data_IF_051643212036
#
_entry.id   IF_051643212036
#
_cell.length_a   1.000
_cell.length_b   1.000
_cell.length_c   1.000
_cell.angle_alpha   90.00
_cell.angle_beta   90.00
_cell.angle_gamma   90.00
#
_symmetry.space_group_name_H-M   'P 1'
#
loop_
_entity.id
_entity.type
_entity.pdbx_description
1 polymer ?
#
# COMPACT_ATOMS: atom_id res chain seq x y z
N UNK A 1 -4.22 -3.55 -4.18
CA UNK A 1 -3.31 -3.92 -4.75
C UNK A 1 -3.36 -5.30 -4.84
N UNK A 2 -3.37 -6.03 -5.66
CA UNK A 2 -3.14 -7.27 -5.39
C UNK A 2 -1.68 -7.85 -5.27
N UNK A 3 -1.80 -8.00 -3.79
CA UNK A 3 -0.45 -7.93 -3.53
C UNK A 3 0.77 -9.44 -3.77
N UNK A 4 1.39 -9.05 -4.58
CA UNK A 4 2.03 -10.16 -5.53
C UNK A 4 3.35 -9.29 -5.54
N UNK A 5 3.97 -10.35 -4.59
CA UNK A 5 5.47 -10.15 -4.15
C UNK A 5 6.49 -11.28 -4.78
N UNK A 6 7.81 -10.43 -5.55
CA UNK A 6 8.38 -11.56 -5.82
C UNK A 6 9.96 -11.29 -5.36
N UNK A 7 9.90 -12.70 -4.36
CA UNK A 7 11.83 -12.83 -3.61
C UNK A 7 12.34 -13.52 -4.61
N UNK A 8 13.37 -12.44 -4.39
CA UNK A 8 14.63 -13.41 -5.37
C UNK A 8 15.98 -13.19 -4.87
N UNK A 9 16.77 -14.13 -5.56
CA UNK A 9 18.16 -13.74 -4.45
C UNK A 9 19.05 -14.69 -5.45
N UNK A 10 20.31 -13.96 -5.78
CA UNK A 10 21.26 -14.62 -6.66
C UNK A 10 22.49 -14.82 -6.11
N UNK A 11 22.86 -16.03 -6.73
CA UNK A 11 24.61 -16.00 -6.45
C UNK A 11 25.27 -15.88 -7.46
N UNK A 12 26.52 -15.20 -6.80
CA UNK A 12 28.12 -14.96 -8.09
C UNK A 12 28.92 -15.48 -8.60
N UNK A 13 29.64 -15.65 -9.20
CA UNK A 13 30.77 -17.08 -9.27
C UNK A 13 32.25 -15.76 -9.09
N UNK A 14 32.23 -14.83 -8.67
CA UNK A 14 33.47 -14.15 -8.80
C UNK A 14 33.33 -13.00 -7.78
N UNK A 15 34.12 -12.31 -7.25
CA UNK A 15 34.45 -11.00 -6.48
C UNK A 15 33.36 -9.76 -7.08
N UNK A 16 33.66 -9.77 -8.50
CA UNK A 16 34.00 -8.54 -9.50
C UNK A 16 31.47 -8.57 -9.15
N UNK A 17 30.99 -9.21 -8.76
CA UNK A 17 29.37 -9.41 -8.45
C UNK A 17 28.96 -8.83 -9.68
N UNK A 18 29.36 -8.77 -11.02
CA UNK A 18 28.37 -8.51 -12.11
C UNK A 18 28.52 -9.64 -13.14
N UNK A 19 28.42 -10.93 -12.66
CA UNK A 19 27.75 -11.77 -13.18
C UNK A 19 26.96 -12.85 -12.28
N UNK A 20 25.73 -13.55 -12.60
CA UNK A 20 24.78 -14.44 -12.06
C UNK A 20 25.18 -15.87 -12.21
N UNK A 21 25.49 -16.87 -11.05
CA UNK A 21 25.80 -18.18 -11.22
C UNK A 21 24.32 -19.34 -10.91
N UNK A 22 23.81 -18.63 -9.81
CA UNK A 22 22.02 -19.26 -9.76
C UNK A 22 21.28 -17.85 -9.58
N UNK A 23 20.27 -17.91 -10.06
CA UNK A 23 19.04 -17.23 -9.79
C UNK A 23 17.73 -17.84 -8.74
N UNK A 24 17.50 -17.93 -7.60
CA UNK A 24 16.01 -18.25 -7.04
C UNK A 24 15.23 -17.24 -7.31
N UNK A 25 13.84 -17.45 -7.16
CA UNK A 25 12.59 -16.76 -7.49
C UNK A 25 11.40 -17.16 -6.85
N UNK A 26 10.68 -16.70 -5.72
CA UNK A 26 9.59 -16.87 -4.92
C UNK A 26 9.21 -16.03 -5.49
N UNK A 27 7.88 -16.62 -5.82
CA UNK A 27 6.27 -15.64 -5.90
C UNK A 27 4.86 -15.95 -4.61
N UNK A 28 5.07 -14.69 -3.91
CA UNK A 28 4.13 -14.44 -3.24
C UNK A 28 2.69 -13.65 -3.36
N UNK A 29 1.46 -14.44 -3.93
CA UNK A 29 0.13 -14.26 -3.96
C UNK A 29 -0.66 -14.40 -3.44
N UNK A 30 -1.50 -13.19 -2.75
CA UNK A 30 -2.67 -13.44 -1.79
C UNK A 30 -1.98 -14.35 -0.59
N UNK A 31 -1.28 -13.66 0.37
CA UNK A 31 -0.54 -13.97 1.47
C UNK A 31 -0.19 -15.51 1.28
N UNK A 32 0.27 -16.04 0.49
CA UNK A 32 0.98 -17.15 0.52
C UNK A 32 2.05 -17.89 -1.29
N UNK A 33 3.11 -18.10 -0.82
CA UNK A 33 3.93 -18.89 -1.77
C UNK A 33 3.08 -19.69 -2.74
N UNK A 34 2.89 -19.35 -3.92
CA UNK A 34 2.20 -19.79 -5.07
C UNK A 34 3.54 -20.66 -6.14
N UNK A 35 4.65 -20.36 -6.12
CA UNK A 35 5.46 -20.12 -7.29
C UNK A 35 7.15 -20.21 -6.56
N UNK A 36 7.75 -21.37 -6.88
CA UNK A 36 8.97 -21.55 -6.68
C UNK A 36 9.71 -21.40 -7.77
N UNK A 37 11.34 -21.01 -8.30
CA UNK A 37 12.24 -21.35 -9.56
C UNK A 37 13.38 -21.21 -9.20
N UNK A 38 14.01 -21.66 -9.21
CA UNK A 38 15.80 -22.01 -9.84
C UNK A 38 16.41 -22.17 -10.67
N UNK A 39 17.59 -21.65 -10.72
CA UNK A 39 18.28 -21.89 -12.20
C UNK A 39 19.77 -21.57 -12.22
N UNK A 40 20.69 -23.03 -11.97
CA UNK A 40 21.89 -22.50 -12.54
C UNK A 40 21.92 -21.32 -14.12
N UNK A 41 23.07 -20.60 -14.06
CA UNK A 41 23.02 -19.45 -15.16
C UNK A 41 24.66 -19.81 -15.77
N UNK A 42 24.80 -20.10 -17.01
CA UNK A 42 26.25 -19.96 -17.26
C UNK A 42 26.74 -18.68 -17.45
N UNK A 43 27.36 -17.97 -16.68
CA UNK A 43 28.07 -17.11 -16.01
C UNK A 43 28.89 -15.98 -16.94
N UNK A 44 29.40 -17.70 -18.23
CA UNK A 44 30.19 -16.97 -18.90
C UNK A 44 31.50 -16.05 -19.00
N UNK A 45 32.06 -16.58 -17.25
CA UNK A 45 33.43 -15.80 -16.64
C UNK A 45 33.62 -16.81 -15.57
N UNK A 46 35.27 -16.32 -15.48
CA UNK A 46 35.88 -17.30 -14.13
C UNK A 46 34.86 -17.29 -12.57
N UNK A 47 35.25 -18.37 -11.95
CA UNK A 47 34.74 -18.93 -10.68
C UNK A 47 35.65 -18.62 -9.54
N UNK A 48 35.78 -17.58 -8.83
CA UNK A 48 36.70 -17.76 -7.79
C UNK A 48 36.53 -18.74 -6.67
N UNK A 49 37.63 -18.97 -6.38
CA UNK A 49 37.77 -20.45 -5.07
C UNK A 49 36.66 -20.11 -4.07
N UNK A 50 36.83 -18.51 -3.46
CA UNK A 50 35.93 -18.29 -2.79
C UNK A 50 34.18 -18.99 -2.32
N UNK A 51 33.82 -17.88 -4.06
CA UNK A 51 32.65 -18.11 -4.21
C UNK A 51 32.20 -19.74 -4.86
N UNK A 52 33.16 -20.70 -4.94
CA UNK A 52 32.33 -21.89 -5.17
C UNK A 52 32.46 -22.73 -3.70
N UNK A 53 33.53 -22.40 -2.55
CA UNK A 53 33.14 -23.11 -1.48
C UNK A 53 31.73 -22.26 -0.80
N UNK A 54 31.68 -21.03 -1.24
CA UNK A 54 30.73 -20.37 -0.09
C UNK A 54 28.85 -21.31 -1.17
N UNK A 55 29.26 -21.37 -2.59
CA UNK A 55 27.63 -21.83 -2.73
C UNK A 55 27.92 -23.06 -3.21
N UNK A 56 28.76 -23.81 -3.61
CA UNK A 56 29.03 -25.57 -3.67
C UNK A 56 29.08 -25.23 -5.41
N UNK A 57 28.85 -23.80 -6.25
CA UNK A 57 28.33 -24.44 -7.92
C UNK A 57 30.23 -23.95 -8.39
N UNK A 58 29.77 -24.83 -9.36
CA UNK A 58 31.50 -24.71 -10.21
C UNK A 58 31.03 -24.66 -11.39
N UNK A 59 32.28 -24.43 -12.29
CA UNK A 59 32.11 -23.87 -13.76
C UNK A 59 31.30 -25.29 -14.45
N UNK A 60 32.03 -26.72 -14.48
CA UNK A 60 31.42 -27.73 -15.02
C UNK A 60 30.29 -27.55 -14.55
N UNK A 61 29.03 -27.35 -13.69
CA UNK A 61 27.75 -27.40 -13.28
C UNK A 61 26.96 -26.41 -14.10
N UNK A 62 27.89 -24.99 -14.62
CA UNK A 62 27.50 -24.21 -15.49
C UNK A 62 27.22 -24.30 -17.04
N UNK A 63 28.03 -24.94 -17.31
CA UNK A 63 28.79 -25.05 -18.97
C UNK A 63 27.45 -25.00 -19.72
N UNK A 64 26.66 -26.25 -19.57
CA UNK A 64 25.80 -26.44 -20.37
C UNK A 64 24.10 -26.01 -20.06
N UNK A 65 24.09 -25.05 -18.68
CA UNK A 65 22.66 -24.11 -18.74
C UNK A 65 23.24 -23.36 -19.46
N UNK A 66 21.67 -21.96 -19.55
CA UNK A 66 21.57 -21.10 -20.18
C UNK A 66 22.34 -20.06 -19.98
N UNK A 67 22.84 -19.20 -20.96
CA UNK A 67 23.53 -17.45 -20.75
C UNK A 67 22.12 -17.12 -19.35
N UNK A 68 22.54 -15.68 -19.12
CA UNK A 68 21.68 -14.56 -18.35
C UNK A 68 20.59 -14.45 -19.34
N UNK A 69 21.05 -14.13 -21.08
CA UNK A 69 19.92 -13.46 -21.87
C UNK A 69 18.81 -14.41 -22.33
N UNK A 70 19.20 -15.21 -22.01
CA UNK A 70 18.56 -16.78 -22.42
C UNK A 70 17.19 -16.85 -21.50
N UNK A 71 17.90 -17.21 -20.21
CA UNK A 71 16.98 -17.01 -18.82
C UNK A 71 16.53 -16.24 -18.65
N UNK A 72 16.59 -14.54 -18.77
CA UNK A 72 16.12 -13.75 -18.82
C UNK A 72 14.35 -13.61 -19.17
N UNK A 73 14.37 -13.64 -20.66
CA UNK A 73 13.71 -14.02 -21.92
C UNK A 73 12.56 -14.86 -21.12
N UNK A 74 12.95 -15.71 -19.99
CA UNK A 74 11.96 -16.99 -19.00
C UNK A 74 11.46 -15.87 -17.84
N UNK A 75 11.98 -15.55 -17.32
CA UNK A 75 12.26 -14.85 -15.85
C UNK A 75 11.49 -13.64 -15.79
N UNK A 76 12.05 -12.93 -16.96
CA UNK A 76 11.77 -11.27 -16.93
C UNK A 76 9.72 -11.12 -16.90
N UNK A 77 9.18 -11.51 -17.22
CA UNK A 77 7.66 -11.50 -17.11
C UNK A 77 7.42 -11.82 -15.80
N UNK A 78 7.51 -12.65 -14.75
CA UNK A 78 8.00 -12.70 -13.50
C UNK A 78 8.22 -11.96 -12.70
N UNK A 79 9.66 -11.38 -13.11
CA UNK A 79 10.12 -10.58 -12.20
C UNK A 79 9.73 -9.01 -12.49
N UNK A 80 8.80 -9.08 -13.66
CA UNK A 80 7.88 -7.58 -13.64
C UNK A 80 6.94 -7.61 -13.45
N UNK A 81 6.10 -8.73 -12.37
CA UNK A 81 4.82 -8.64 -12.32
C UNK A 81 4.20 -8.75 -11.26
N UNK A 82 5.54 -8.13 -9.89
CA UNK A 82 5.28 -7.86 -8.75
C UNK A 82 5.99 -6.71 -8.11
N UNK A 83 6.04 -6.21 -6.73
CA UNK A 83 6.90 -5.87 -5.75
C UNK A 83 8.08 -6.44 -5.54
N UNK A 84 9.59 -6.50 -5.84
CA UNK A 84 10.61 -6.82 -6.12
C UNK A 84 10.95 -7.09 -4.05
N UNK A 85 11.26 -8.09 -3.78
CA UNK A 85 11.87 -8.55 -2.27
C UNK A 85 13.07 -9.17 -2.57
N UNK A 86 13.81 -8.41 -1.40
CA UNK A 86 15.39 -9.74 -1.22
C UNK A 86 15.80 -9.34 -0.26
N UNK A 87 16.46 -10.19 0.54
CA UNK A 87 16.88 -10.18 1.45
C UNK A 87 18.80 -9.74 1.53
N UNK A 88 18.59 -8.23 2.31
CA UNK A 88 19.98 -7.32 2.16
C UNK A 88 19.68 -6.91 0.47
N UNK A 89 18.88 -6.74 -0.05
CA UNK A 89 17.89 -6.09 -1.83
C UNK A 89 19.59 -5.35 -2.62
N UNK A 90 20.03 -4.22 -1.65
CA UNK A 90 20.88 -3.78 -2.27
C UNK A 90 22.14 -4.57 -3.36
N UNK A 91 22.04 -5.51 -2.54
CA UNK A 91 23.17 -6.92 -3.27
C UNK A 91 22.54 -6.78 -4.69
N UNK A 92 21.48 -7.94 -4.32
CA UNK A 92 21.31 -8.35 -5.27
C UNK A 92 20.61 -7.59 -6.51
N UNK A 93 19.94 -6.40 -6.27
CA UNK A 93 19.52 -5.44 -7.32
C UNK A 93 21.01 -4.90 -7.49
N UNK A 94 21.55 -4.62 -7.07
CA UNK A 94 23.11 -4.21 -8.02
C UNK A 94 23.84 -5.19 -9.09
N UNK A 95 23.75 -6.62 -8.84
CA UNK A 95 24.44 -7.91 -9.56
C UNK A 95 23.25 -7.68 -10.52
N UNK A 96 21.77 -7.56 -10.55
CA UNK A 96 21.12 -8.35 -11.50
C UNK A 96 21.24 -6.75 -12.68
N UNK A 97 21.39 -5.40 -11.97
CA UNK A 97 21.15 -4.33 -12.78
C UNK A 97 22.13 -4.86 -13.75
N UNK A 98 23.43 -4.82 -13.10
CA UNK A 98 24.67 -4.86 -13.99
C UNK A 98 25.13 -5.96 -14.73
N UNK A 99 24.21 -7.30 -14.42
CA UNK A 99 23.91 -8.29 -15.88
C UNK A 99 23.16 -7.32 -17.08
N UNK A 100 21.88 -6.87 -16.57
CA UNK A 100 21.10 -6.18 -17.72
C UNK A 100 21.66 -5.38 -18.51
N UNK A 101 22.70 -4.56 -17.42
CA UNK A 101 23.27 -3.51 -18.54
C UNK A 101 24.61 -3.91 -19.59
N UNK A 102 25.15 -5.27 -18.99
CA UNK A 102 26.20 -5.40 -19.57
C UNK A 102 26.03 -6.33 -20.67
N UNK A 103 24.74 -7.10 -20.58
CA UNK A 103 24.35 -7.53 -21.58
C UNK A 103 23.55 -7.32 -22.55
N UNK A 104 23.10 -5.72 -22.44
CA UNK A 104 22.36 -4.85 -23.30
C UNK A 104 20.63 -5.19 -23.03
N UNK A 105 20.57 -5.79 -22.38
CA UNK A 105 19.32 -6.22 -21.68
C UNK A 105 18.14 -4.90 -21.68
N UNK A 106 16.89 -4.33 -22.55
CA UNK A 106 16.22 -3.64 -22.13
C UNK A 106 14.62 -4.08 -21.02
N UNK A 107 14.66 -3.95 -20.03
CA UNK A 107 13.55 -4.45 -19.18
C UNK A 107 12.66 -2.63 -18.61
N UNK A 108 13.22 -2.31 -17.97
CA UNK A 108 12.83 -0.71 -17.60
C UNK A 108 14.03 -0.02 -17.27
N UNK A 109 13.56 1.16 -17.05
CA UNK A 109 14.70 2.37 -16.64
C UNK A 109 14.79 2.24 -14.69
N UNK A 110 13.78 1.67 -14.16
CA UNK A 110 13.92 1.81 -12.82
C UNK A 110 12.82 0.78 -12.21
N UNK A 111 13.19 0.38 -11.10
CA UNK A 111 12.10 -0.22 -10.42
C UNK A 111 11.85 -0.84 -8.72
N UNK A 112 11.10 -1.35 -8.23
CA UNK A 112 11.00 -0.61 -7.09
C UNK A 112 10.83 -2.09 -6.15
N UNK A 113 11.60 -1.53 -4.90
CA UNK A 113 11.90 -3.38 -3.95
C UNK A 113 11.57 -3.05 -2.53
N UNK A 114 11.49 -3.98 -1.78
CA UNK A 114 11.35 -4.04 -0.37
C UNK A 114 12.76 -5.06 0.50
N UNK A 115 13.39 -4.54 1.42
CA UNK A 115 14.71 -5.54 1.85
C UNK A 115 13.94 -6.08 3.11
N UNK A 116 13.94 -7.50 3.44
CA UNK A 116 13.45 -8.22 4.31
C UNK A 116 14.16 -8.05 5.50
N UNK A 117 15.66 -8.11 5.11
CA UNK A 117 16.66 -7.60 6.32
C UNK A 117 16.30 -6.09 6.68
N UNK A 118 15.76 -5.18 6.15
CA UNK A 118 15.01 -3.62 6.68
C UNK A 118 14.00 -3.88 7.15
N UNK A 119 13.16 -4.98 6.86
CA UNK A 119 11.75 -4.93 7.42
C UNK A 119 12.02 -5.81 8.74
N UNK A 120 12.67 -6.84 9.06
CA UNK A 120 13.01 -7.40 9.93
C UNK A 120 13.61 -6.68 11.32
N UNK A 121 14.39 -6.07 10.99
CA UNK A 121 15.22 -4.68 12.36
C UNK A 121 13.56 -4.00 13.00
N UNK A 122 12.71 -3.86 12.17
CA UNK A 122 11.59 -3.24 12.66
C UNK A 122 10.63 -3.80 13.20
N UNK A 123 10.84 -5.25 12.58
CA UNK A 123 9.82 -6.85 12.93
C UNK A 123 10.43 -7.21 14.41
N UNK A 124 11.62 -6.94 14.39
CA UNK A 124 12.44 -7.86 14.84
C UNK A 124 13.31 -7.19 15.98
N UNK A 125 13.19 -5.47 16.42
CA UNK A 125 14.34 -5.00 16.76
C UNK A 125 15.36 -5.45 17.68
N UNK A 126 15.00 -6.02 18.72
CA UNK A 126 15.94 -7.42 19.68
C UNK A 126 16.87 -8.27 19.77
N UNK A 127 16.46 -8.70 18.22
CA UNK A 127 17.52 -9.20 17.66
C UNK A 127 19.24 -8.93 17.50
N UNK A 128 20.27 -9.43 17.82
CA UNK A 128 21.59 -9.21 17.86
C UNK A 128 22.19 -8.60 16.50
N UNK A 129 21.40 -9.72 15.11
CA UNK A 129 21.21 -8.92 14.08
C UNK A 129 20.60 -9.62 12.95
N UNK A 130 20.43 -9.08 11.88
CA UNK A 130 18.92 -9.56 10.76
C UNK A 130 19.72 -10.11 9.71
N UNK A 131 20.47 -10.58 9.83
CA UNK A 131 21.19 -11.75 8.61
C UNK A 131 19.78 -13.20 8.49
N UNK A 132 20.01 -13.14 7.34
CA UNK A 132 18.93 -14.26 6.87
C UNK A 132 19.03 -15.50 7.65
N UNK A 133 20.18 -16.08 7.90
CA UNK A 133 20.30 -17.18 8.67
C UNK A 133 19.77 -16.72 9.97
N UNK A 134 20.10 -15.55 10.82
CA UNK A 134 19.62 -15.25 11.78
C UNK A 134 18.02 -15.55 12.40
N UNK A 135 17.64 -14.81 11.36
CA UNK A 135 15.79 -15.07 11.50
C UNK A 135 15.27 -16.20 11.05
N UNK A 136 15.85 -16.72 10.05
CA UNK A 136 15.18 -17.72 9.72
C UNK A 136 15.55 -19.42 11.29
N UNK A 137 16.51 -18.79 11.80
CA UNK A 137 16.95 -19.65 13.28
C UNK A 137 16.21 -19.05 14.13
N UNK A 138 15.40 -18.10 14.17
CA UNK A 138 14.86 -17.63 15.07
C UNK A 138 13.29 -17.84 14.98
N UNK A 139 12.59 -18.04 13.68
CA UNK A 139 11.44 -18.13 13.57
C UNK A 139 11.42 -19.69 12.91
N UNK A 140 12.27 -20.56 13.10
CA UNK A 140 12.52 -22.12 12.64
C UNK A 140 11.84 -22.29 11.00
N UNK A 141 12.59 -21.60 10.30
CA UNK A 141 12.29 -21.60 8.93
C UNK A 141 13.33 -22.60 8.55
N UNK A 142 13.46 -23.28 7.83
CA UNK A 142 13.91 -24.09 6.76
C UNK A 142 15.15 -23.19 5.94
N UNK A 143 16.77 -23.29 5.84
CA UNK A 143 17.61 -22.71 5.43
C UNK A 143 18.60 -23.49 5.28
N UNK A 144 18.61 -24.03 3.57
CA UNK A 144 20.21 -24.12 2.89
C UNK A 144 20.57 -23.23 2.63
N UNK A 145 21.50 -22.76 3.02
CA UNK A 145 21.76 -21.43 2.85
C UNK A 145 22.90 -21.17 1.99
N UNK A 146 23.42 -19.88 0.58
CA UNK A 146 23.82 -19.64 0.01
C UNK A 146 23.20 -20.88 -1.36
N UNK A 147 22.16 -21.83 -1.35
CA UNK A 147 21.61 -22.22 -2.17
C UNK A 147 19.96 -21.19 -2.59
N UNK A 148 20.34 -20.28 -3.39
CA UNK A 148 19.61 -18.87 -4.44
C UNK A 148 18.20 -19.16 -4.26
N UNK A 149 18.17 -20.44 -4.57
CA UNK A 149 16.49 -21.38 -4.14
C UNK A 149 16.03 -21.14 -3.24
N UNK A 150 16.74 -21.90 -2.00
CA UNK A 150 16.32 -21.79 -0.58
C UNK A 150 15.87 -20.32 0.53
N UNK A 151 17.12 -19.43 -0.60
CA UNK A 151 17.57 -18.34 0.51
C UNK A 151 16.38 -17.30 -0.34
N UNK A 152 15.77 -17.14 -1.38
CA UNK A 152 14.23 -16.65 -1.91
C UNK A 152 12.92 -17.01 -1.55
N UNK A 153 13.24 -18.58 -0.84
CA UNK A 153 12.08 -19.25 -0.36
C UNK A 153 11.92 -18.72 1.15
N UNK A 154 13.02 -18.39 2.01
CA UNK A 154 13.17 -18.09 3.22
C UNK A 154 12.75 -16.53 3.28
N UNK A 155 13.41 -16.15 2.23
CA UNK A 155 13.38 -14.31 2.04
C UNK A 155 11.55 -14.26 1.82
N UNK A 156 10.59 -15.26 0.91
CA UNK A 156 9.41 -14.80 0.87
C UNK A 156 8.65 -15.65 2.83
N UNK A 157 8.87 -16.47 3.19
CA UNK A 157 8.45 -16.87 4.39
C UNK A 157 8.65 -15.47 5.09
N UNK A 158 9.71 -14.99 5.50
CA UNK A 158 9.95 -13.90 6.26
C UNK A 158 9.37 -12.64 6.09
N UNK A 159 8.99 -12.36 4.67
CA UNK A 159 8.15 -11.35 4.43
C UNK A 159 6.57 -11.55 4.44
N UNK A 160 6.13 -13.30 4.82
CA UNK A 160 4.73 -13.58 5.07
C UNK A 160 4.55 -13.30 6.77
N UNK A 161 5.93 -13.71 7.33
CA UNK A 161 5.83 -13.87 8.85
C UNK A 161 5.61 -12.02 9.25
N UNK A 162 6.26 -11.12 8.53
CA UNK A 162 6.60 -9.80 8.52
C UNK A 162 4.75 -9.17 8.67
N UNK A 163 4.28 -9.43 7.51
CA UNK A 163 3.05 -9.02 6.77
C UNK A 163 1.82 -9.63 8.03
N UNK A 164 1.93 -10.78 9.17
CA UNK A 164 1.43 -11.37 9.60
C UNK A 164 1.42 -10.61 11.35
N UNK A 165 2.63 -10.05 11.32
CA UNK A 165 2.83 -8.95 12.36
C UNK A 165 2.69 -7.20 12.30
N UNK A 166 1.66 -6.92 10.80
CA UNK A 166 1.04 -5.90 10.45
C UNK A 166 2.14 -5.03 10.13
N UNK A 167 2.94 -5.23 9.57
CA UNK A 167 4.31 -4.62 8.63
C UNK A 167 3.71 -4.67 7.05
N UNK A 168 3.68 -3.26 6.71
CA UNK A 168 3.14 -3.36 5.36
C UNK A 168 4.39 -3.00 4.44
N UNK A 169 4.67 -4.10 3.13
CA UNK A 169 5.55 -3.50 2.29
C UNK A 169 6.16 -2.00 1.45
N UNK A 170 4.89 -1.35 1.52
CA UNK A 170 4.83 -0.01 1.04
C UNK A 170 5.39 0.97 1.83
N UNK A 171 5.88 0.44 2.72
CA UNK A 171 6.38 1.33 4.07
C UNK A 171 7.76 1.69 4.04
N UNK A 172 8.20 0.42 3.28
CA UNK A 172 9.62 -0.38 3.16
C UNK A 172 9.99 -0.23 1.50
N UNK A 173 9.24 0.14 0.77
CA UNK A 173 9.81 0.90 -0.78
C UNK A 173 11.09 1.57 -1.01
N UNK A 174 11.42 1.11 -1.98
CA UNK A 174 12.77 1.40 -2.30
C UNK A 174 12.83 1.51 -4.09
N UNK A 175 13.23 2.16 -4.79
CA UNK A 175 13.19 2.79 -6.28
C UNK A 175 14.76 2.01 -6.48
N UNK A 176 14.63 1.74 -6.94
CA UNK A 176 16.11 1.33 -8.01
C UNK A 176 16.45 1.98 -9.47
N UNK A 177 17.19 2.28 -9.25
CA UNK A 177 17.76 2.69 -10.90
C UNK A 177 18.33 1.68 -11.56
N UNK A 178 17.93 1.39 -12.30
CA UNK A 178 18.71 -0.03 -12.95
C UNK A 178 20.02 0.51 -14.36
N UNK A 179 19.63 1.96 -14.86
CA UNK A 179 20.24 2.34 -15.81
C UNK A 179 21.63 2.76 -14.42
N UNK A 180 21.61 3.63 -13.31
CA UNK A 180 22.44 4.54 -12.88
C UNK A 180 23.09 3.18 -11.23
N UNK A 181 22.69 1.71 -11.46
CA UNK A 181 23.14 0.84 -10.81
C UNK A 181 22.86 1.22 -8.95
N UNK A 182 21.60 1.89 -9.28
CA UNK A 182 21.86 2.49 -7.65
C UNK A 182 20.58 2.31 -6.82
N UNK A 183 20.36 2.52 -5.68
CA UNK A 183 18.91 2.96 -4.86
C UNK A 183 18.77 4.15 -4.97
N UNK A 184 17.90 4.77 -5.32
CA UNK A 184 17.18 6.52 -5.48
C UNK A 184 16.77 6.94 -4.01
N UNK A 185 17.44 7.73 -3.41
CA UNK A 185 16.60 8.64 -2.08
C UNK A 185 15.47 8.53 -2.20
N UNK A 186 14.35 8.06 -2.03
CA UNK A 186 12.46 8.70 -2.25
C UNK A 186 12.85 9.77 -0.66
N UNK A 187 12.21 11.03 -1.34
CA UNK A 187 12.08 12.03 -0.72
C UNK A 187 11.32 11.00 0.71
N UNK A 188 11.71 11.54 1.99
CA UNK A 188 11.34 10.96 3.13
C UNK A 188 9.51 11.89 2.62
N UNK A 189 8.54 10.51 3.21
CA UNK A 189 7.19 11.08 3.51
C UNK A 189 6.78 12.37 4.47
N UNK A 190 6.50 13.80 3.67
CA UNK A 190 7.25 14.40 4.94
C UNK A 190 6.14 13.99 6.27
N UNK A 191 6.56 14.38 7.31
CA UNK A 191 6.06 14.21 8.76
C UNK A 191 4.43 14.84 8.50
N UNK A 192 3.13 14.42 8.98
CA UNK A 192 2.33 14.85 9.06
C UNK A 192 2.86 16.49 9.52
N UNK A 193 2.05 17.87 8.92
CA UNK A 193 2.18 18.87 9.59
C UNK A 193 1.39 18.82 10.85
N UNK A 194 1.57 19.52 12.30
CA UNK A 194 0.78 19.82 13.33
C UNK A 194 -0.33 19.84 13.27
N UNK A 195 -0.87 21.04 12.20
CA UNK A 195 -2.29 20.47 11.82
C UNK A 195 -2.85 19.38 11.22
N UNK A 196 -1.96 18.72 10.50
CA UNK A 196 -2.82 17.37 10.36
C UNK A 196 -3.01 16.23 11.00
N UNK A 197 -1.41 16.38 11.96
CA UNK A 197 -2.06 15.28 13.23
C UNK A 197 -3.46 15.81 14.53
N UNK A 198 -3.39 17.21 14.37
CA UNK A 198 -4.47 17.86 15.63
C UNK A 198 -5.97 17.32 14.71
N UNK A 199 -5.85 17.36 13.61
CA UNK A 199 -6.93 17.31 12.62
C UNK A 199 -7.20 15.53 12.68
N UNK A 200 -6.81 14.91 12.92
CA UNK A 200 -6.66 13.11 12.98
C UNK A 200 -7.48 12.81 14.55
N UNK A 201 -6.95 13.58 15.79
CA UNK A 201 -7.27 13.55 16.70
C UNK A 201 -8.70 14.55 16.94
N UNK A 202 -9.14 15.14 16.50
CA UNK A 202 -10.17 15.85 16.21
C UNK A 202 -11.44 14.51 16.01
N UNK A 203 -10.78 14.05 14.73
CA UNK A 203 -11.28 12.79 14.14
C UNK A 203 -11.78 11.59 14.90
N UNK A 204 -10.53 11.26 15.78
CA UNK A 204 -10.49 9.89 16.91
C UNK A 204 -11.38 10.36 18.05
N UNK A 205 -12.02 11.79 18.29
CA UNK A 205 -12.52 12.43 19.44
C UNK A 205 -14.47 12.42 18.59
N UNK A 206 -14.42 12.80 17.45
CA UNK A 206 -15.57 13.10 17.03
C UNK A 206 -16.16 11.06 16.80
N UNK A 207 -15.19 10.48 16.70
CA UNK A 207 -15.86 8.88 15.95
C UNK A 207 -15.85 8.35 17.51
N UNK A 208 -15.12 8.65 18.81
CA UNK A 208 -15.73 8.01 20.32
C UNK A 208 -16.87 8.11 20.38
N UNK A 209 -17.33 9.65 20.46
CA UNK A 209 -18.34 10.47 20.59
C UNK A 209 -19.57 9.70 19.73
N UNK A 210 -19.32 9.23 18.59
CA UNK A 210 -20.23 8.85 17.62
C UNK A 210 -20.55 7.12 17.88
N UNK A 211 -19.75 6.81 18.50
CA UNK A 211 -19.96 5.21 18.99
C UNK A 211 -20.98 4.14 19.53
N UNK A 212 -21.43 5.27 20.32
CA UNK A 212 -23.04 4.83 21.14
C UNK A 212 -24.32 5.31 20.53
N UNK A 213 -24.06 5.95 19.18
CA UNK A 213 -25.54 6.47 18.59
C UNK A 213 -25.56 7.60 19.54
N UNK A 214 -25.61 8.20 20.83
CA UNK A 214 -26.18 9.07 21.58
C UNK A 214 -25.28 9.86 21.86
N UNK A 215 -25.65 11.41 21.72
CA UNK A 215 -24.76 12.55 21.87
C UNK A 215 -25.50 13.25 23.28
N UNK A 216 -24.49 13.16 24.17
CA UNK A 216 -24.79 13.87 25.55
C UNK A 216 -24.20 15.33 25.33
N UNK A 217 -24.62 16.39 26.46
CA UNK A 217 -24.87 17.50 26.66
C UNK A 217 -22.75 17.66 27.45
N UNK A 218 -22.39 16.52 27.93
CA UNK A 218 -21.00 16.57 28.68
C UNK A 218 -19.88 16.48 27.23
N UNK A 219 -19.95 15.63 26.17
CA UNK A 219 -19.45 15.36 25.16
C UNK A 219 -19.34 16.16 24.10
N UNK A 220 -20.46 17.41 24.27
CA UNK A 220 -20.48 18.60 23.43
C UNK A 220 -19.85 19.42 24.10
N UNK A 221 -19.92 19.59 25.55
CA UNK A 221 -19.12 20.67 25.82
C UNK A 221 -17.16 20.64 26.16
N UNK A 222 -17.50 18.99 26.06
CA UNK A 222 -15.69 18.64 25.89
C UNK A 222 -15.48 18.77 24.59
N UNK A 223 -15.76 18.50 23.54
CA UNK A 223 -15.64 18.66 22.37
C UNK A 223 -15.54 19.83 22.23
N UNK A 224 -16.64 21.11 22.34
CA UNK A 224 -16.21 22.41 22.24
C UNK A 224 -15.33 23.33 23.14
N UNK A 225 -15.09 22.69 24.23
CA UNK A 225 -13.45 22.51 25.22
C UNK A 225 -12.10 22.71 24.22
N UNK A 226 -11.99 21.49 23.49
CA UNK A 226 -11.00 20.98 22.88
C UNK A 226 -11.08 21.82 21.75
N UNK A 227 -11.70 22.18 21.08
CA UNK A 227 -12.12 23.01 19.70
C UNK A 227 -11.76 24.13 20.09
N UNK A 228 -11.51 25.11 21.25
CA UNK A 228 -11.71 25.93 21.51
C UNK A 228 -9.72 26.12 21.89
N UNK A 229 -9.55 25.30 22.41
CA UNK A 229 -7.76 25.17 22.75
C UNK A 229 -7.10 24.84 21.50
N UNK A 230 -7.66 24.38 20.53
CA UNK A 230 -7.58 24.13 18.69
C UNK A 230 -7.57 24.99 17.91
N UNK A 231 -8.21 26.27 18.19
CA UNK A 231 -8.25 27.37 17.29
C UNK A 231 -7.34 27.30 15.68
N UNK A 232 -6.03 27.09 16.03
CA UNK A 232 -5.23 27.35 14.91
C UNK A 232 -5.49 26.42 13.74
N UNK A 233 -6.54 25.51 14.00
CA UNK A 233 -7.01 25.06 13.17
C UNK A 233 -8.08 25.41 12.32
N UNK A 234 -8.71 26.58 12.26
CA UNK A 234 -9.59 27.19 11.63
C UNK A 234 -8.92 27.40 10.16
N UNK A 235 -10.09 27.88 9.30
CA UNK A 235 -9.85 26.96 7.71
C UNK A 235 -9.41 26.01 7.17
N UNK A 236 -9.82 25.04 8.55
CA UNK A 236 -9.60 23.55 7.72
C UNK A 236 -10.99 23.40 7.94
N UNK A 237 -11.21 21.98 6.68
CA UNK A 237 -12.44 21.53 7.32
C UNK A 237 -11.78 19.97 7.65
N UNK A 238 -12.43 19.12 8.74
CA UNK A 238 -13.94 19.06 9.50
C UNK A 238 -13.85 20.46 10.19
N UNK A 239 -12.94 20.70 10.54
CA UNK A 239 -12.50 21.92 11.96
C UNK A 239 -13.97 22.93 11.53
N UNK A 240 -14.10 23.74 10.87
CA UNK A 240 -14.85 25.04 10.94
C UNK A 240 -16.29 24.26 10.76
N UNK A 241 -16.52 23.79 10.01
CA UNK A 241 -17.95 22.81 9.92
C UNK A 241 -18.49 22.71 11.42
N UNK A 242 -17.38 21.86 12.16
CA UNK A 242 -17.82 21.53 13.43
C UNK A 242 -18.04 22.60 14.64
N UNK A 243 -17.08 23.41 14.21
CA UNK A 243 -16.79 24.86 15.22
C UNK A 243 -17.77 25.30 14.82
N UNK A 244 -18.85 25.59 13.82
CA UNK A 244 -20.04 26.30 13.75
C UNK A 244 -21.13 25.53 14.39
N UNK A 245 -21.37 24.53 14.38
CA UNK A 245 -22.49 24.07 13.98
C UNK A 245 -22.52 23.53 15.79
N UNK A 246 -20.94 23.31 16.48
CA UNK A 246 -21.27 23.12 17.90
C UNK A 246 -21.37 24.79 18.54
N UNK A 247 -21.07 26.03 18.05
CA UNK A 247 -20.83 27.24 18.69
C UNK A 247 -22.41 27.30 18.19
N UNK A 248 -23.29 27.25 17.37
CA UNK A 248 -24.56 27.85 17.40
C UNK A 248 -25.44 27.42 18.13
N UNK A 249 -25.01 25.69 18.30
CA UNK A 249 -26.64 25.34 19.27
C UNK A 249 -25.80 25.17 20.76
N UNK A 250 -24.99 26.15 20.79
CA UNK A 250 -25.16 27.05 22.36
C UNK A 250 -24.78 27.88 22.60
N UNK A 251 -25.56 28.83 21.82
CA UNK A 251 -25.52 30.67 21.71
C UNK A 251 -26.90 30.81 22.55
N UNK A 252 -27.76 30.12 22.71
CA UNK A 252 -29.09 30.20 23.59
C UNK A 252 -28.92 29.75 24.54
N UNK A 253 -28.22 28.32 25.05
CA UNK A 253 -27.66 27.77 26.09
C UNK A 253 -28.86 26.67 26.62
N UNK A 254 -29.34 26.38 25.73
CA UNK A 254 -29.98 25.04 25.76
C UNK A 254 -29.79 23.99 24.69
N UNK A 255 -28.95 22.75 25.19
CA UNK A 255 -29.26 22.01 23.87
C UNK A 255 -30.43 21.29 23.82
N UNK A 256 -31.25 21.30 23.04
CA UNK A 256 -32.63 20.49 22.49
C UNK A 256 -32.03 19.39 21.76
N UNK A 257 -33.14 18.01 22.27
CA UNK A 257 -32.90 16.90 21.62
C UNK A 257 -32.77 16.63 20.11
N UNK A 258 -33.80 17.47 19.32
CA UNK A 258 -33.17 17.70 17.85
C UNK A 258 -32.03 18.58 17.17
N UNK A 259 -31.47 18.92 18.26
CA UNK A 259 -29.74 20.11 18.07
C UNK A 259 -28.95 18.81 18.01
N UNK A 260 -28.96 17.89 19.00
CA UNK A 260 -28.32 16.99 19.30
C UNK A 260 -28.15 16.15 18.34
N UNK A 261 -29.47 15.76 17.84
CA UNK A 261 -29.45 14.73 16.79
C UNK A 261 -29.11 15.21 15.38
N UNK A 262 -29.32 16.33 15.28
CA UNK A 262 -28.56 17.19 14.19
C UNK A 262 -27.12 17.29 14.15
N UNK A 263 -26.32 17.34 15.67
CA UNK A 263 -24.80 17.03 15.80
C UNK A 263 -24.41 15.45 15.16
N UNK A 264 -25.09 15.10 15.95
CA UNK A 264 -24.82 13.42 16.03
C UNK A 264 -24.70 12.82 14.58
N UNK A 265 -25.83 13.35 13.54
CA UNK A 265 -26.12 12.99 11.99
C UNK A 265 -24.71 13.56 11.66
N UNK A 266 -24.46 14.96 11.74
CA UNK A 266 -23.24 15.63 11.04
C UNK A 266 -21.80 14.98 11.36
N UNK A 267 -21.47 14.63 12.67
CA UNK A 267 -20.64 13.86 12.92
C UNK A 267 -20.21 12.86 12.44
N UNK A 268 -21.72 12.30 12.60
CA UNK A 268 -21.57 10.53 11.69
C UNK A 268 -21.50 10.89 10.42
N UNK A 269 -21.65 11.71 9.39
CA UNK A 269 -21.35 11.79 8.17
C UNK A 269 -19.81 12.53 8.00
N UNK A 270 -18.98 12.92 8.77
CA UNK A 270 -17.75 13.36 8.91
C UNK A 270 -16.78 11.99 8.99
N UNK A 271 -17.21 11.19 10.55
CA UNK A 271 -16.59 10.19 10.99
C UNK A 271 -16.90 8.87 10.25
N UNK A 272 -18.34 8.58 9.32
CA UNK A 272 -18.19 7.39 8.04
C UNK A 272 -19.47 8.46 7.26
N UNK A 273 -18.73 9.26 6.02
CA UNK A 273 -19.84 9.81 5.07
C UNK A 273 -20.58 8.78 4.05
N UNK A 274 -20.08 7.46 4.34
CA UNK A 274 -20.53 6.47 3.49
C UNK A 274 -21.81 5.75 4.41
N UNK A 275 -22.16 6.10 5.64
CA UNK A 275 -22.63 5.41 6.74
C UNK A 275 -23.98 5.61 6.13
N UNK A 276 -24.57 6.82 5.51
CA UNK A 276 -25.56 7.36 5.15
C UNK A 276 -26.07 7.29 3.59
N UNK A 277 -25.31 6.16 3.25
CA UNK A 277 -25.93 5.66 1.73
C UNK A 277 -26.71 4.65 1.18
N UNK A 278 -28.01 4.58 1.32
CA UNK A 278 -28.78 3.45 1.22
C UNK A 278 -28.54 2.34 0.85
N UNK A 279 -29.31 1.88 1.77
CA UNK A 279 -29.25 0.27 1.30
C UNK A 279 -30.50 -0.30 0.01
N UNK A 280 -29.21 -0.79 -1.07
CA UNK A 280 -29.71 -1.63 -2.15
C UNK A 280 -31.00 -0.54 -2.78
N UNK A 281 -31.11 -0.01 -3.98
CA UNK A 281 -32.13 -0.47 -5.14
C UNK A 281 -32.06 1.08 -6.29
N UNK A 282 -31.48 2.44 -6.32
CA UNK A 282 -31.55 3.33 -7.64
C UNK A 282 -30.29 4.10 -7.46
N UNK A 283 -29.08 3.82 -7.46
CA UNK A 283 -28.30 4.49 -8.12
C UNK A 283 -27.72 4.68 -9.34
N UNK A 284 -29.06 5.29 -10.36
CA UNK A 284 -28.27 5.75 -11.74
C UNK A 284 -26.95 6.26 -11.70
N UNK A 285 -26.00 6.06 -12.64
CA UNK A 285 -24.99 6.53 -12.60
C UNK A 285 -25.05 6.62 -14.29
N UNK A 286 -25.80 6.43 -15.63
CA UNK A 286 -26.30 7.06 -16.83
C UNK A 286 -25.96 8.84 -16.49
N UNK A 287 -25.17 9.46 -17.60
CA UNK A 287 -24.46 10.65 -17.67
C UNK A 287 -24.28 11.09 -16.58
N UNK A 288 -23.66 10.66 -15.52
CA UNK A 288 -22.92 10.95 -14.29
C UNK A 288 -21.49 10.76 -14.27
N UNK A 289 -21.07 12.61 -13.75
CA UNK A 289 -19.36 11.91 -13.86
C UNK A 289 -19.24 11.65 -12.28
N UNK A 290 -17.96 10.43 -12.48
CA UNK A 290 -17.39 9.95 -10.99
C UNK A 290 -16.65 9.74 -11.16
N UNK A 291 -15.82 9.79 -10.07
CA UNK A 291 -14.65 9.52 -9.81
C UNK A 291 -13.86 8.17 -8.53
N UNK A 292 -13.28 7.49 -9.07
CA UNK A 292 -13.05 6.57 -7.93
C UNK A 292 -11.82 6.67 -6.81
N UNK A 293 -11.94 6.26 -5.66
CA UNK A 293 -11.06 6.16 -4.82
C UNK A 293 -11.02 4.78 -3.96
N UNK A 294 -10.12 4.83 -3.26
CA UNK A 294 -9.85 3.20 -2.30
C UNK A 294 -9.39 2.61 -2.81
N UNK A 295 -9.31 1.06 -2.57
CA UNK A 295 -9.11 -0.52 -3.45
C UNK A 295 -10.78 -0.88 -3.64
N UNK A 296 -10.60 -1.71 -4.82
CA UNK A 296 -12.27 -1.76 -5.11
C UNK A 296 -12.52 -3.72 -4.73
N UNK A 297 -12.98 -4.41 -4.58
CA UNK A 297 -13.67 -5.84 -4.25
C UNK A 297 -13.76 -6.21 -6.03
N UNK A 298 -14.75 -5.72 -6.79
CA UNK A 298 -14.92 -6.08 -8.31
C UNK A 298 -13.46 -6.09 -9.27
N UNK A 299 -12.50 -5.79 -8.55
CA UNK A 299 -10.78 -5.57 -9.60
C UNK A 299 -10.22 -4.30 -9.12
N UNK A 300 -9.12 -4.07 -9.95
CA UNK A 300 -8.62 -2.86 -10.37
C UNK A 300 -9.26 -1.91 -10.78
N UNK A 301 -8.96 -0.38 -10.44
CA UNK A 301 -9.59 0.76 -11.06
C UNK A 301 -10.14 0.62 -12.18
N UNK A 302 -9.46 0.11 -13.22
CA UNK A 302 -9.57 0.70 -15.05
C UNK A 302 -10.70 -0.84 -15.15
N UNK A 303 -10.67 -1.91 -14.36
CA UNK A 303 -12.10 -2.37 -14.41
C UNK A 303 -13.60 -1.86 -14.27
N UNK A 304 -13.31 -1.35 -12.71
CA UNK A 304 -14.40 -0.71 -12.28
C UNK A 304 -14.98 0.42 -12.90
N UNK A 305 -13.47 1.52 -13.57
CA UNK A 305 -14.14 2.34 -14.83
C UNK A 305 -14.52 1.79 -15.59
N UNK A 306 -14.21 0.82 -16.19
CA UNK A 306 -14.88 0.42 -17.64
C UNK A 306 -16.12 -0.18 -17.62
N UNK A 307 -16.41 -0.49 -16.25
CA UNK A 307 -18.25 -1.33 -16.01
C UNK A 307 -19.32 -0.25 -16.00
N UNK A 308 -18.59 0.83 -15.24
CA UNK A 308 -19.69 2.40 -14.75
C UNK A 308 -20.00 2.69 -16.25
N UNK A 309 -18.34 3.04 -17.01
CA UNK A 309 -18.75 3.53 -18.06
C UNK A 309 -19.79 2.97 -19.21
N UNK A 310 -19.04 1.66 -19.11
CA UNK A 310 -20.27 1.02 -20.00
C UNK A 310 -22.15 0.58 -19.70
N UNK A 311 -22.17 1.20 -18.33
CA UNK A 311 -23.23 1.70 -17.89
C UNK A 311 -23.77 3.36 -17.78
N UNK A 312 -23.40 4.05 -18.79
CA UNK A 312 -23.20 5.49 -19.19
C UNK A 312 -22.42 6.18 -17.98
N UNK A 313 -21.47 5.38 -17.18
CA UNK A 313 -21.13 6.81 -16.51
C UNK A 313 -19.29 7.61 -17.21
N UNK A 314 -19.18 8.32 -16.11
CA UNK A 314 -18.19 9.73 -17.01
C UNK A 314 -17.30 9.21 -16.27
N UNK A 315 -16.04 8.86 -16.36
CA UNK A 315 -14.86 8.84 -15.41
C UNK A 315 -14.19 10.33 -15.40
N UNK A 316 -13.86 10.77 -14.03
CA UNK A 316 -13.40 11.67 -13.99
C UNK A 316 -12.04 11.80 -13.03
N UNK A 317 -10.73 12.13 -13.40
CA UNK A 317 -9.85 12.01 -12.44
C UNK A 317 -9.83 13.05 -11.54
N UNK A 318 -10.17 14.02 -11.46
CA UNK A 318 -10.38 14.96 -9.91
C UNK A 318 -11.83 15.46 -9.31
N UNK A 319 -12.01 15.36 -8.29
CA UNK A 319 -13.35 16.13 -7.98
C UNK A 319 -13.37 17.31 -7.94
N UNK A 320 -14.87 18.10 -8.50
CA UNK A 320 -14.49 19.48 -8.50
C UNK A 320 -15.70 19.56 -8.54
N UNK A 321 -16.37 21.28 -8.50
CA UNK A 321 -18.13 21.48 -8.42
C UNK A 321 -18.71 21.02 -9.11
N UNK A 322 -18.61 20.57 -10.56
CA UNK A 322 -19.12 19.79 -11.50
C UNK A 322 -19.41 18.26 -11.05
N UNK A 323 -18.36 17.55 -10.35
CA UNK A 323 -18.82 16.23 -9.95
C UNK A 323 -20.29 15.73 -9.44
N UNK A 324 -20.36 14.40 -10.03
CA UNK A 324 -21.49 14.46 -9.53
C UNK A 324 -21.66 13.20 -8.53
N UNK A 325 -20.81 12.14 -8.91
CA UNK A 325 -20.37 11.19 -7.31
C UNK A 325 -18.90 11.07 -7.34
N UNK A 326 -18.70 10.55 -5.80
CA UNK A 326 -16.98 10.14 -5.83
C UNK A 326 -17.50 8.53 -5.30
N UNK A 327 -16.79 7.90 -5.74
CA UNK A 327 -17.48 5.91 -5.76
C UNK A 327 -16.00 5.73 -4.79
N UNK A 328 -16.10 5.32 -3.46
CA UNK A 328 -15.51 4.47 -2.76
C UNK A 328 -14.99 3.32 -2.47
N UNK A 329 -14.36 2.32 -2.81
CA UNK A 329 -13.87 1.14 -2.69
C UNK A 329 -14.25 0.42 -1.29
N UNK A 330 -14.66 -0.88 -1.24
CA UNK A 330 -14.65 -1.89 0.11
C UNK A 330 -13.34 -2.26 0.21
N UNK A 331 -12.49 -2.65 -0.29
CA UNK A 331 -11.38 -3.47 -0.16
C UNK A 331 -10.21 -2.00 0.88
N UNK A 332 -10.23 -2.56 2.11
CA UNK A 332 -9.17 -1.84 3.27
C UNK A 332 -9.29 -2.11 4.63
N UNK A 333 -9.00 -3.15 5.15
CA UNK A 333 -8.93 -3.39 6.88
C UNK A 333 -9.50 -1.98 7.44
N UNK A 334 -10.14 -2.15 8.47
CA UNK A 334 -10.27 -1.53 9.90
C UNK A 334 -9.93 -0.39 9.96
N UNK A 335 -9.01 0.68 9.33
CA UNK A 335 -8.94 1.65 9.36
C UNK A 335 -9.76 2.73 8.87
N UNK A 336 -10.57 2.55 7.91
CA UNK A 336 -11.63 2.78 7.80
C UNK A 336 -13.23 3.67 8.87
N UNK A 337 -13.41 2.62 9.49
CA UNK A 337 -13.96 2.79 11.01
C UNK A 337 -12.63 4.46 11.38
N UNK A 338 -11.67 4.89 11.00
CA UNK A 338 -10.79 5.62 12.28
C UNK A 338 -10.52 6.63 10.93
N UNK A 339 -11.29 6.44 9.68
CA UNK A 339 -11.53 7.91 8.83
C UNK A 339 -10.30 8.45 8.26
N UNK A 340 -9.72 7.71 7.66
CA UNK A 340 -8.63 8.10 6.39
C UNK A 340 -9.37 8.18 4.90
N UNK A 341 -10.23 8.97 4.83
CA UNK A 341 -10.86 8.67 3.81
C UNK A 341 -10.00 9.03 2.27
N UNK A 342 -8.95 9.62 2.41
CA UNK A 342 -8.05 10.24 1.40
C UNK A 342 -8.48 11.73 0.99
N UNK A 343 -7.39 11.99 0.05
CA UNK A 343 -7.92 13.41 -0.42
C UNK A 343 -9.39 13.63 -1.09
N UNK A 344 -9.63 12.70 -2.09
CA UNK A 344 -10.76 12.91 -2.57
C UNK A 344 -11.83 13.26 -1.81
N UNK A 345 -12.18 11.88 -0.88
CA UNK A 345 -13.60 12.20 -0.20
C UNK A 345 -13.39 13.66 0.95
N UNK A 346 -12.26 13.84 1.44
CA UNK A 346 -12.34 14.73 1.87
C UNK A 346 -12.13 16.28 1.14
N UNK A 347 -12.48 16.50 -0.08
CA UNK A 347 -12.78 17.71 -1.39
C UNK A 347 -14.29 17.41 -1.63
N UNK A 348 -15.00 16.26 -1.57
CA UNK A 348 -15.88 16.05 -1.89
C UNK A 348 -17.06 16.57 -0.36
N UNK A 349 -16.78 15.85 0.88
CA UNK A 349 -17.14 16.76 2.09
C UNK A 349 -17.14 18.00 1.99
N UNK A 350 -15.76 18.53 1.82
CA UNK A 350 -15.65 20.09 1.95
C UNK A 350 -16.45 20.79 0.21
N UNK A 351 -16.80 20.17 -0.74
CA UNK A 351 -18.09 20.87 -1.62
C UNK A 351 -19.63 20.50 -1.44
N UNK A 352 -20.02 19.63 -0.83
CA UNK A 352 -21.07 19.36 0.09
C UNK A 352 -21.39 20.37 1.22
N UNK A 353 -20.23 20.37 2.34
CA UNK A 353 -20.65 21.84 3.07
C UNK A 353 -20.65 23.34 2.44
N UNK A 354 -20.68 23.74 0.50
CA UNK A 354 -20.48 24.55 0.00
C UNK A 354 -21.80 24.16 -0.37
N UNK A 355 -22.54 23.20 -0.18
CA UNK A 355 -23.46 23.28 -1.08
C UNK A 355 -24.05 22.91 -2.27
N UNK A 356 -22.14 22.21 -2.90
CA UNK A 356 -22.54 21.28 -3.77
C UNK A 356 -23.16 19.83 -4.14
N UNK A 357 -24.28 19.30 -4.52
CA UNK A 357 -24.72 18.21 -4.67
C UNK A 357 -24.06 17.25 -4.91
N UNK A 358 -23.17 16.80 -4.00
CA UNK A 358 -22.38 15.56 -4.50
C UNK A 358 -22.42 14.47 -3.84
N UNK A 359 -22.58 13.19 -4.44
CA UNK A 359 -23.07 11.94 -3.69
C UNK A 359 -21.66 10.97 -3.72
N UNK A 360 -21.46 10.47 -2.23
CA UNK A 360 -20.33 9.72 -1.97
C UNK A 360 -20.74 8.21 -1.31
N UNK A 361 -20.53 7.46 -2.86
CA UNK A 361 -21.06 6.04 -3.03
C UNK A 361 -20.08 4.67 -2.51
N UNK A 362 -20.13 3.97 -1.46
CA UNK A 362 -19.45 2.55 -1.34
C UNK A 362 -19.82 1.83 -2.67
N UNK A 363 -19.03 1.09 -3.08
CA UNK A 363 -18.77 -0.26 -3.76
C UNK A 363 -20.04 -1.31 -3.81
N UNK A 364 -20.16 -1.52 -2.75
CA UNK A 364 -21.39 -2.29 -2.23
C UNK A 364 -22.50 -1.79 -2.70
N UNK A 365 -22.81 -0.52 -2.70
CA UNK A 365 -23.85 0.43 -3.47
C UNK A 365 -23.97 0.05 -4.33
N UNK A 366 -23.34 0.06 -5.25
CA UNK A 366 -22.89 -0.21 -6.80
C UNK A 366 -22.55 -1.63 -7.40
N UNK A 367 -22.76 -2.58 -6.69
CA UNK A 367 -22.65 -3.86 -6.73
C UNK A 367 -23.55 -4.69 -8.22
N UNK A 368 -24.57 -4.45 -8.26
CA UNK A 368 -25.45 -4.20 -9.11
C UNK A 368 -25.00 -3.73 -10.19
N UNK A 369 -24.58 -2.69 -10.48
CA UNK A 369 -23.53 -1.79 -11.62
C UNK A 369 -22.67 -2.79 -12.33
N UNK A 370 -21.63 -3.26 -11.09
CA UNK A 370 -20.85 -3.95 -11.41
C UNK A 370 -20.74 -5.26 -12.33
N UNK A 371 -21.48 -5.65 -11.66
CA UNK A 371 -22.55 -7.31 -12.12
C UNK A 371 -22.91 -7.34 -13.48
N UNK A 372 -22.56 -8.09 -14.55
CA UNK A 372 -23.08 -7.96 -15.72
C UNK A 372 -24.68 -8.94 -15.96
#
# INVERSE_FOLDING_TARGET
>A
MNDRYIAFDVETPNYANDRISAIGITVVENGRITYDFYSLVNSEVHFDPFNIRLTGITPEMVADQPAFPELWEKIAPVMGSGLLIAHNAPFDMGVLAQCLNDYGIEWQPFTYYACTCVMGRACYPQLQNHKLNTLCNYLNLNLDHHHAGSDSHACAELLLDYMHHGLQPDRFLRRYDLAQRRTLRMPPKAKPSETTTQLLALKDLLSTITADDELSESEVLSLQTWMNENLALRGNFPFDKIFETVGGTLEDGILEDAELQAMLLLFGQITDPVANTCSCDCFDINGKTFCLTGEFEFGDRSSVESALSQKGGIPVSSVTRKIDCVIVGSRGSDAWSSGNYGTKVKKALELQAKGHPIQIVKEQDICNLLSN
#
